data_IF_181120779366
#
_entry.id   IF_181120779366
#
_cell.length_a   1.000
_cell.length_b   1.000
_cell.length_c   1.000
_cell.angle_alpha   90.00
_cell.angle_beta   90.00
_cell.angle_gamma   90.00
#
_symmetry.space_group_name_H-M   'P 1'
#
loop_
_entity.id
_entity.type
_entity.pdbx_description
1 polymer ?
#
# COMPACT_ATOMS: atom_id res chain seq x y z
N UNK A 1 9.47 40.02 39.84
CA UNK A 1 8.57 39.67 39.03
C UNK A 1 9.62 39.42 37.76
N UNK A 2 9.86 37.99 37.67
CA UNK A 2 10.27 37.79 36.35
C UNK A 2 10.92 35.87 36.45
N UNK A 3 9.48 35.44 35.68
CA UNK A 3 9.51 33.71 35.59
C UNK A 3 9.01 33.20 34.62
N UNK A 4 8.27 34.04 33.65
CA UNK A 4 7.52 33.33 33.00
C UNK A 4 7.94 33.12 31.35
N UNK A 5 9.31 33.28 30.75
CA UNK A 5 9.79 32.91 29.65
C UNK A 5 10.76 31.83 28.97
N UNK A 6 10.76 31.18 29.86
CA UNK A 6 11.09 30.05 29.48
C UNK A 6 11.08 28.18 28.84
N UNK A 7 9.72 28.55 29.23
CA UNK A 7 8.63 27.41 28.67
C UNK A 7 8.24 27.19 27.33
N UNK A 8 8.25 28.02 26.60
CA UNK A 8 7.61 27.94 25.25
C UNK A 8 8.50 27.26 23.84
N UNK A 9 9.88 28.24 24.74
CA UNK A 9 11.33 27.34 23.16
C UNK A 9 11.28 25.85 23.51
N UNK A 10 11.54 25.03 24.52
CA UNK A 10 11.54 23.54 24.64
C UNK A 10 10.70 23.10 23.93
N UNK A 11 8.81 23.49 23.83
CA UNK A 11 7.91 22.75 22.74
C UNK A 11 8.06 23.00 21.89
N UNK A 12 8.82 23.91 21.19
CA UNK A 12 8.71 24.12 19.89
C UNK A 12 10.26 22.90 19.11
N UNK A 13 11.04 22.44 19.63
CA UNK A 13 12.17 21.79 19.61
C UNK A 13 11.73 20.03 19.37
N UNK A 14 10.66 20.02 19.73
CA UNK A 14 10.59 18.23 20.09
C UNK A 14 9.43 18.09 18.58
N UNK A 15 9.29 19.29 17.67
CA UNK A 15 8.10 19.06 16.89
C UNK A 15 9.14 18.78 15.24
N UNK A 16 10.42 19.27 15.25
CA UNK A 16 11.27 18.78 13.93
C UNK A 16 11.66 17.66 13.56
N UNK A 17 11.31 16.82 14.09
CA UNK A 17 12.02 14.92 14.32
C UNK A 17 10.75 14.16 13.88
N UNK A 18 10.65 14.49 12.95
CA UNK A 18 10.03 13.70 11.64
C UNK A 18 10.13 14.11 10.44
N UNK A 19 10.82 14.49 10.19
CA UNK A 19 11.25 14.85 8.67
C UNK A 19 12.03 12.89 8.10
N UNK A 20 11.41 11.69 8.49
CA UNK A 20 11.95 10.10 8.10
C UNK A 20 12.16 10.88 6.51
N UNK A 21 12.96 11.30 6.22
CA UNK A 21 13.46 11.40 4.33
C UNK A 21 13.53 9.71 4.21
N UNK A 22 12.17 9.88 3.30
CA UNK A 22 11.78 7.97 3.15
C UNK A 22 12.30 8.56 1.73
N UNK A 23 14.12 8.16 1.96
CA UNK A 23 14.99 8.07 1.03
C UNK A 23 14.34 6.75 -0.11
N UNK A 24 13.90 6.92 -1.17
CA UNK A 24 12.95 6.28 -1.84
C UNK A 24 13.56 5.00 -1.54
N UNK A 25 12.87 3.94 -0.67
CA UNK A 25 13.01 2.52 -0.56
C UNK A 25 12.67 1.68 -1.76
N UNK A 26 13.84 1.58 -2.41
CA UNK A 26 13.76 0.75 -3.23
C UNK A 26 13.54 -0.73 -3.18
N UNK A 27 12.46 -0.90 -2.68
CA UNK A 27 11.79 -1.57 -2.35
C UNK A 27 12.08 -3.01 -4.02
N UNK A 28 12.82 -3.90 -4.00
CA UNK A 28 12.53 -5.46 -4.81
C UNK A 28 11.02 -5.75 -5.24
N UNK A 29 10.38 -5.05 -4.84
CA UNK A 29 9.05 -5.02 -5.44
C UNK A 29 9.02 -5.08 -7.40
N UNK A 30 9.46 -5.79 -7.76
CA UNK A 30 10.10 -6.48 -9.09
C UNK A 30 8.82 -6.80 -9.86
N UNK A 31 8.36 -6.83 -11.12
CA UNK A 31 7.63 -7.16 -12.07
C UNK A 31 7.22 -8.18 -11.67
N UNK A 32 8.14 -9.41 -11.91
CA UNK A 32 8.07 -10.85 -11.58
C UNK A 32 7.41 -11.07 -10.30
N UNK A 33 7.20 -10.20 -9.18
CA UNK A 33 6.37 -10.15 -7.83
C UNK A 33 4.92 -9.60 -8.50
N UNK A 34 4.39 -8.65 -8.82
CA UNK A 34 3.24 -8.37 -10.00
C UNK A 34 2.88 -9.96 -10.68
N UNK A 35 3.25 -10.76 -11.28
CA UNK A 35 2.96 -11.48 -11.96
C UNK A 35 2.89 -12.79 -10.95
N UNK A 36 3.63 -12.81 -10.03
CA UNK A 36 3.38 -14.06 -8.71
C UNK A 36 1.77 -13.42 -8.06
N UNK A 37 1.44 -12.18 -8.18
CA UNK A 37 0.09 -11.93 -7.55
C UNK A 37 -0.82 -12.11 -8.06
N UNK A 38 -0.89 -11.92 -9.23
CA UNK A 38 -1.62 -11.84 -10.57
C UNK A 38 -1.88 -13.56 -11.09
N UNK A 39 -1.15 -14.36 -10.58
CA UNK A 39 -1.14 -15.63 -11.01
C UNK A 39 -2.14 -16.45 -9.33
N UNK A 40 -1.64 -16.09 -8.22
CA UNK A 40 -2.26 -16.16 -7.08
C UNK A 40 -3.65 -15.75 -7.27
N UNK A 41 -4.33 -14.40 -7.61
CA UNK A 41 -5.56 -14.31 -7.77
C UNK A 41 -6.09 -15.20 -9.04
N UNK A 42 -5.88 -15.47 -9.93
CA UNK A 42 -6.21 -16.34 -11.06
C UNK A 42 -6.31 -17.33 -10.83
N UNK A 43 -5.55 -17.98 -9.94
CA UNK A 43 -5.89 -19.46 -9.39
C UNK A 43 -6.04 -19.30 -7.94
N UNK A 44 -7.38 -18.54 -7.76
CA UNK A 44 -8.22 -18.65 -6.36
C UNK A 44 -9.74 -19.29 -6.67
N UNK A 45 -10.11 -20.50 -5.91
CA UNK A 45 -11.11 -20.82 -5.76
C UNK A 45 -12.21 -20.16 -5.48
N UNK A 46 -12.39 -18.99 -5.03
CA UNK A 46 -13.14 -18.28 -4.56
C UNK A 46 -13.93 -17.17 -5.61
N UNK A 47 -15.20 -17.36 -6.16
CA UNK A 47 -16.00 -16.49 -6.58
C UNK A 47 -15.80 -14.78 -6.28
N UNK A 48 -14.87 -14.54 -7.99
CA UNK A 48 -14.22 -13.47 -8.07
C UNK A 48 -15.42 -12.35 -8.10
N UNK A 49 -15.92 -11.58 -7.13
CA UNK A 49 -16.71 -10.40 -7.21
C UNK A 49 -16.90 -9.40 -8.30
N UNK A 50 -17.25 -8.00 -8.66
CA UNK A 50 -16.75 -7.20 -9.48
C UNK A 50 -15.53 -6.36 -9.06
N UNK A 51 -15.74 -5.92 -7.48
CA UNK A 51 -14.21 -5.25 -6.94
C UNK A 51 -13.11 -6.04 -6.79
N UNK A 52 -13.40 -7.35 -6.45
CA UNK A 52 -11.78 -7.98 -6.66
C UNK A 52 -11.54 -8.14 -8.16
N UNK A 53 -12.16 -8.10 -9.21
CA UNK A 53 -11.88 -8.48 -10.66
C UNK A 53 -11.24 -6.48 -11.20
N UNK A 54 -11.82 -5.42 -10.77
CA UNK A 54 -11.58 -4.36 -11.14
C UNK A 54 -10.16 -3.89 -10.18
N UNK A 55 -10.31 -4.20 -9.03
CA UNK A 55 -9.07 -4.29 -8.45
C UNK A 55 -7.92 -4.98 -8.95
N UNK A 56 -7.93 -6.53 -9.75
CA UNK A 56 -7.07 -7.58 -10.25
C UNK A 56 -6.61 -6.84 -11.66
N UNK A 57 -7.82 -6.48 -11.86
CA UNK A 57 -7.27 -5.98 -13.87
C UNK A 57 -6.49 -4.62 -13.90
N UNK A 58 -7.13 -3.26 -12.67
CA UNK A 58 -5.86 -2.15 -12.26
C UNK A 58 -4.72 -2.55 -12.03
N UNK A 59 -4.70 -3.23 -10.93
CA UNK A 59 -3.49 -3.85 -10.34
C UNK A 59 -2.20 -4.41 -11.25
N UNK A 60 -2.98 -5.12 -12.47
CA UNK A 60 -1.93 -5.82 -13.56
C UNK A 60 -2.00 -4.04 -14.56
N UNK A 61 -2.41 -3.49 -14.89
CA UNK A 61 -2.43 -2.79 -16.26
C UNK A 61 -1.42 -1.54 -15.35
N UNK A 62 -1.18 -1.08 -14.14
CA UNK A 62 -0.39 -0.52 -13.39
C UNK A 62 1.48 -1.28 -13.47
N UNK A 63 0.76 -2.55 -12.81
CA UNK A 63 2.85 -3.08 -13.26
C UNK A 63 3.14 -3.09 -14.37
N UNK A 64 2.06 -3.54 -15.59
CA UNK A 64 2.83 -3.36 -17.13
C UNK A 64 3.23 -1.91 -16.99
N UNK A 65 2.74 -0.76 -16.75
CA UNK A 65 3.22 0.72 -17.07
C UNK A 65 4.17 1.14 -15.94
N UNK A 66 4.99 0.57 -15.32
CA UNK A 66 5.78 0.48 -14.64
C UNK A 66 5.46 1.21 -13.21
N UNK A 67 3.76 1.25 -12.87
CA UNK A 67 3.75 1.50 -11.75
C UNK A 67 3.81 0.48 -10.60
N UNK A 68 4.52 -0.35 -10.60
CA UNK A 68 5.04 -2.04 -9.78
C UNK A 68 4.17 -1.57 -8.41
N UNK A 69 4.84 -0.58 -7.43
CA UNK A 69 4.25 -0.29 -6.29
C UNK A 69 3.14 -0.03 -5.81
N UNK A 70 2.13 0.33 -6.99
CA UNK A 70 0.69 0.51 -7.04
C UNK A 70 0.26 -0.12 -7.49
N UNK A 71 0.42 -0.81 -8.21
CA UNK A 71 -0.01 -2.23 -9.18
C UNK A 71 0.15 -3.58 -7.85
N UNK A 72 1.21 -3.68 -7.30
CA UNK A 72 1.43 -4.62 -5.97
C UNK A 72 -0.16 -4.22 -4.86
N UNK A 73 0.12 -3.11 -4.69
CA UNK A 73 -0.82 -3.09 -3.59
C UNK A 73 -2.55 -3.16 -4.01
N UNK A 74 -2.67 -2.73 -5.15
CA UNK A 74 -4.05 -2.78 -6.08
C UNK A 74 -3.88 -4.78 -5.92
N UNK A 75 -3.35 -5.20 -5.95
CA UNK A 75 -3.36 -6.85 -6.87
C UNK A 75 -3.75 -7.45 -5.03
N UNK A 76 -2.89 -7.00 -4.15
CA UNK A 76 -2.87 -7.27 -2.70
C UNK A 76 -4.33 -6.93 -2.32
N UNK A 77 -4.75 -5.81 -2.23
CA UNK A 77 -6.35 -5.59 -2.44
C UNK A 77 -7.55 -6.35 -2.71
N UNK A 78 -7.20 -6.60 -3.86
CA UNK A 78 -8.06 -7.68 -5.03
C UNK A 78 -7.94 -8.81 -4.16
N UNK A 79 -7.01 -9.68 -3.31
CA UNK A 79 -6.70 -10.91 -2.74
C UNK A 79 -7.39 -10.85 -1.58
N UNK A 80 -7.23 -9.79 -0.95
CA UNK A 80 -7.93 -9.86 0.53
C UNK A 80 -9.83 -9.44 0.10
N UNK A 81 -9.67 -8.89 -1.05
CA UNK A 81 -12.16 -8.65 -1.48
C UNK A 81 -11.89 -10.17 -1.67
N UNK A 82 -10.94 -10.90 -2.98
CA UNK A 82 -11.68 -12.50 -3.32
C UNK A 82 -11.98 -12.76 -1.74
N UNK A 83 -11.28 -13.03 -0.90
CA UNK A 83 -11.26 -13.62 0.30
C UNK A 83 -12.28 -13.36 1.14
N UNK A 84 -12.77 -11.75 1.48
CA UNK A 84 -13.62 -11.22 2.01
C UNK A 84 -15.23 -12.05 1.02
N UNK A 85 -15.11 -11.86 0.37
CA UNK A 85 -16.13 -12.17 -0.60
C UNK A 85 -16.59 -13.78 -0.34
N UNK A 86 -15.54 -14.34 -0.21
CA UNK A 86 -15.59 -15.81 -0.20
C UNK A 86 -16.06 -16.39 1.13
N UNK A 87 -15.81 -15.26 2.15
CA UNK A 87 -16.78 -15.91 3.82
C UNK A 87 -18.18 -14.89 3.56
N UNK A 88 -18.66 -14.23 2.84
CA UNK A 88 -20.19 -14.47 2.07
C UNK A 88 -20.61 -12.87 3.38
N UNK A 89 -19.79 -12.13 3.40
CA UNK A 89 -20.18 -10.59 3.79
C UNK A 89 -21.66 -10.22 2.69
#
# INVERSE_FOLDING_TARGET
MLRILALPVVLFALCSARADEAAPRISTENAEYCESLAARLAASPAPMGDISRGLGEEGRRLCASGHVRTGIAKLRRALRATRAEARGD
#
